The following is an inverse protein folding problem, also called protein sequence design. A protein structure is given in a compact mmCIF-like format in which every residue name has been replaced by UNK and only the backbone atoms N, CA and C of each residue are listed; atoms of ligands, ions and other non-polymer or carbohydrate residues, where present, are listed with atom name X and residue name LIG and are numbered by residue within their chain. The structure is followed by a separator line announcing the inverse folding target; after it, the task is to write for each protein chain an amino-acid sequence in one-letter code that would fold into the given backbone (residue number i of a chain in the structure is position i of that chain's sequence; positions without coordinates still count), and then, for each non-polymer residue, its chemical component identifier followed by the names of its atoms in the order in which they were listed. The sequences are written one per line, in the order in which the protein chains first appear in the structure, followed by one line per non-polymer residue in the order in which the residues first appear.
data_IF_450537166211
#
_entry.id   IF_450537166211
#
_cell.length_a   1.000
_cell.length_b   1.000
_cell.length_c   1.000
_cell.angle_alpha   90.00
_cell.angle_beta   90.00
_cell.angle_gamma   90.00
#
_symmetry.space_group_name_H-M   'P 1'
#
loop_
_entity.id
_entity.type
_entity.pdbx_description
1 polymer ?
#
# COMPACT_ATOMS: atom_id res chain seq x y z
N UNK A 1 -17.14 32.28 8.62
CA UNK A 1 -16.59 31.64 10.28
C UNK A 1 -16.58 30.10 10.12
N UNK A 2 -15.48 29.76 10.02
CA UNK A 2 -15.40 28.22 9.76
C UNK A 2 -15.65 27.78 11.04
N UNK A 3 -16.53 27.26 11.19
CA UNK A 3 -17.04 26.13 12.74
C UNK A 3 -15.95 25.22 13.00
N UNK A 4 -15.40 25.51 14.49
CA UNK A 4 -14.27 24.54 14.80
C UNK A 4 -15.30 23.74 14.90
N UNK A 5 -14.92 22.83 14.77
CA UNK A 5 -15.61 21.70 15.43
C UNK A 5 -15.07 21.40 17.27
N UNK A 6 -15.68 21.13 17.89
CA UNK A 6 -15.22 20.73 18.98
C UNK A 6 -14.50 19.50 18.99
N UNK A 7 -13.26 19.27 19.76
CA UNK A 7 -12.62 17.85 19.09
C UNK A 7 -13.34 16.45 20.14
N UNK A 8 -14.56 16.00 19.71
CA UNK A 8 -14.89 14.96 19.96
C UNK A 8 -14.23 14.04 21.15
N UNK A 9 -14.22 14.51 22.49
CA UNK A 9 -13.41 13.52 23.15
C UNK A 9 -13.72 12.01 22.94
N UNK A 10 -12.73 11.32 23.41
CA UNK A 10 -13.40 9.89 23.64
C UNK A 10 -13.86 9.66 24.46
N UNK A 11 -13.94 10.16 25.33
CA UNK A 11 -15.12 10.11 26.21
C UNK A 11 -16.90 10.06 25.81
N UNK A 12 -16.70 11.17 24.83
CA UNK A 12 -17.68 11.11 24.33
C UNK A 12 -18.52 10.12 23.60
N UNK A 13 -17.60 9.37 23.39
CA UNK A 13 -18.16 7.99 22.45
C UNK A 13 -19.18 7.28 22.77
N UNK A 14 -19.83 6.66 22.22
CA UNK A 14 -20.50 5.63 22.01
C UNK A 14 -19.96 4.52 21.97
N UNK A 15 -19.83 3.07 22.30
CA UNK A 15 -19.28 1.92 21.69
C UNK A 15 -18.82 1.45 20.19
N UNK A 16 -20.38 1.62 19.68
CA UNK A 16 -20.44 1.85 18.36
C UNK A 16 -20.00 2.95 17.49
N UNK A 17 -19.62 3.95 18.00
CA UNK A 17 -18.97 5.56 17.44
C UNK A 17 -17.45 5.15 17.63
N UNK A 18 -16.71 4.26 19.00
CA UNK A 18 -15.58 4.45 18.73
C UNK A 18 -15.07 3.28 18.17
N UNK A 19 -16.13 1.72 17.79
CA UNK A 19 -15.94 1.18 16.74
C UNK A 19 -15.69 1.69 15.84
N UNK A 20 -16.40 2.14 15.48
CA UNK A 20 -16.35 2.43 13.30
C UNK A 20 -15.34 3.74 13.40
N UNK A 21 -14.76 4.48 14.64
CA UNK A 21 -13.29 5.24 14.29
C UNK A 21 -12.62 4.34 14.40
N UNK A 22 -12.22 3.58 15.18
CA UNK A 22 -11.28 2.53 14.91
C UNK A 22 -10.98 1.53 13.60
N UNK A 23 -12.42 1.13 13.38
CA UNK A 23 -12.00 0.13 11.87
C UNK A 23 -11.74 1.30 10.33
N UNK A 24 -12.22 2.40 10.96
CA UNK A 24 -11.95 3.70 9.99
C UNK A 24 -10.36 3.85 10.02
N UNK A 25 -9.90 4.01 10.63
CA UNK A 25 -8.00 4.42 11.00
C UNK A 25 -7.42 3.10 10.81
N UNK A 26 -8.10 1.90 11.19
CA UNK A 26 -6.98 0.73 10.64
C UNK A 26 -7.31 0.65 9.37
N UNK A 27 -8.40 0.46 8.69
CA UNK A 27 -8.64 0.55 7.19
C UNK A 27 -7.84 1.65 5.86
N UNK A 28 -7.69 2.90 6.95
CA UNK A 28 -7.20 3.58 6.43
C UNK A 28 -5.18 3.38 6.71
N UNK A 29 -4.70 3.60 7.72
CA UNK A 29 -3.35 2.56 7.80
C UNK A 29 -3.59 1.02 7.14
N UNK A 30 -4.14 0.17 6.74
CA UNK A 30 -3.86 -0.96 5.61
C UNK A 30 -3.87 -0.19 4.40
N UNK A 31 -4.26 0.20 3.95
CA UNK A 31 -4.81 1.11 2.48
C UNK A 31 -2.70 1.56 2.12
N UNK A 32 -2.62 2.64 3.42
CA UNK A 32 -1.66 3.05 3.18
C UNK A 32 -0.29 2.08 3.00
N UNK A 33 -0.26 1.09 4.04
CA UNK A 33 0.99 0.08 4.02
C UNK A 33 0.64 -1.02 2.38
N UNK A 34 -0.56 -0.89 1.43
CA UNK A 34 -0.96 -1.81 0.50
C UNK A 34 -0.59 -0.88 -0.58
N UNK A 35 -0.84 0.25 -0.51
CA UNK A 35 -0.66 1.38 -1.95
C UNK A 35 0.83 1.90 -1.89
N UNK A 36 1.91 1.26 -1.05
CA UNK A 36 2.82 1.76 -1.52
C UNK A 36 4.01 0.63 -0.92
N UNK A 37 4.20 -0.56 -1.36
CA UNK A 37 4.56 -1.82 -0.77
C UNK A 37 6.42 -1.08 -0.72
N UNK A 38 7.29 0.29 -1.23
CA UNK A 38 8.47 0.47 -1.46
C UNK A 38 8.31 1.56 -0.95
N UNK A 39 7.36 2.16 0.25
CA UNK A 39 7.57 3.52 0.72
C UNK A 39 8.83 3.69 1.30
N UNK A 40 9.22 4.61 1.29
CA UNK A 40 10.38 4.58 2.33
C UNK A 40 12.12 4.08 2.06
N UNK A 41 11.52 2.79 1.14
CA UNK A 41 12.95 2.03 0.67
C UNK A 41 13.48 2.83 -0.44
N UNK A 42 14.84 3.01 -0.49
CA UNK A 42 15.83 3.69 -1.17
C UNK A 42 16.37 2.49 -2.22
N UNK A 43 16.17 2.67 -3.67
CA UNK A 43 16.82 1.51 -4.51
C UNK A 43 18.44 1.79 -3.93
N UNK A 44 18.68 0.82 -3.89
CA UNK A 44 20.46 -0.20 -3.37
C UNK A 44 20.86 -0.13 -4.55
N UNK A 45 22.32 0.10 -4.55
CA UNK A 45 23.13 0.08 -5.89
C UNK A 45 22.92 -1.31 -6.18
N UNK A 46 22.65 -2.52 -5.46
CA UNK A 46 22.31 -4.05 -6.07
C UNK A 46 20.85 -3.71 -6.95
N UNK A 47 20.23 -2.90 -6.10
CA UNK A 47 18.78 -3.47 -7.26
C UNK A 47 19.16 -2.48 -8.43
N UNK A 48 19.57 -1.68 -8.59
CA UNK A 48 19.86 -0.49 -9.80
C UNK A 48 20.91 -1.37 -10.83
N UNK A 49 21.55 -2.30 -10.06
CA UNK A 49 21.99 -3.05 -11.53
C UNK A 49 21.66 -4.42 -11.54
N UNK A 50 20.78 -4.64 -10.75
CA UNK A 50 19.51 -5.51 -11.98
C UNK A 50 18.89 -5.27 -12.62
N UNK A 51 18.06 -3.91 -12.46
CA UNK A 51 17.34 -3.29 -13.24
C UNK A 51 18.21 -3.02 -14.91
N UNK A 52 19.31 -2.34 -14.48
CA UNK A 52 20.10 -1.89 -15.70
C UNK A 52 20.49 -3.33 -16.48
N UNK A 53 20.53 -4.30 -15.52
CA UNK A 53 20.62 -5.69 -16.37
C UNK A 53 18.92 -6.48 -17.26
N UNK A 54 18.20 -5.99 -16.75
CA UNK A 54 16.59 -6.39 -17.28
C UNK A 54 16.56 -5.25 -18.41
N UNK A 55 16.85 -4.22 -18.34
CA UNK A 55 16.28 -3.26 -19.42
C UNK A 55 17.31 -3.00 -20.90
N UNK A 56 18.51 -3.76 -20.21
CA UNK A 56 19.53 -4.50 -21.41
C UNK A 56 19.02 -5.21 -21.83
N UNK A 57 18.07 -6.18 -21.27
CA UNK A 57 17.78 -7.75 -21.87
C UNK A 57 16.52 -7.39 -23.03
N UNK A 58 16.81 -7.94 -23.88
CA UNK A 58 15.94 -8.79 -25.49
C UNK A 58 15.26 -9.24 -25.05
N UNK A 59 15.31 -10.35 -23.77
CA UNK A 59 14.56 -11.38 -23.46
C UNK A 59 12.78 -11.06 -22.87
N UNK A 60 12.12 -11.51 -23.68
CA UNK A 60 10.52 -11.28 -23.51
C UNK A 60 9.84 -12.75 -23.53
N UNK A 61 9.05 -12.36 -22.12
CA UNK A 61 7.98 -13.87 -22.44
C UNK A 61 6.84 -13.45 -22.42
N UNK A 62 5.76 -14.30 -23.04
CA UNK A 62 4.79 -14.23 -23.09
C UNK A 62 3.95 -14.03 -21.91
N UNK A 63 2.50 -13.13 -22.01
CA UNK A 63 1.55 -13.35 -20.63
C UNK A 63 1.13 -14.29 -20.37
N UNK A 64 0.72 -15.32 -21.28
CA UNK A 64 0.26 -16.90 -20.95
C UNK A 64 1.74 -17.42 -20.31
N UNK A 65 2.56 -17.38 -20.92
CA UNK A 65 4.49 -17.95 -20.22
C UNK A 65 4.26 -17.33 -18.56
N UNK A 66 3.66 -16.42 -18.43
CA UNK A 66 3.70 -15.63 -16.89
C UNK A 66 2.65 -16.27 -16.45
N UNK A 67 1.47 -16.68 -17.17
CA UNK A 67 0.20 -17.24 -16.00
C UNK A 67 1.01 -18.21 -15.90
N UNK A 68 1.31 -19.45 -16.49
CA UNK A 68 1.87 -20.19 -16.33
C UNK A 68 3.02 -20.61 -15.06
N UNK A 69 3.30 -19.79 -15.30
CA UNK A 69 4.93 -19.42 -14.22
C UNK A 69 4.18 -19.41 -13.11
N UNK A 70 3.28 -18.66 -12.50
CA UNK A 70 2.83 -18.08 -11.33
C UNK A 70 1.57 -18.97 -10.41
N UNK A 71 1.20 -19.90 -11.52
CA UNK A 71 0.06 -20.95 -11.23
C UNK A 71 -1.33 -20.04 -11.51
N UNK A 72 -1.51 -18.51 -12.44
CA UNK A 72 -2.80 -18.23 -12.38
C UNK A 72 -3.61 -18.84 -13.62
N UNK A 73 -4.58 -19.12 -13.08
CA UNK A 73 -5.68 -19.81 -13.95
C UNK A 73 -6.23 -18.96 -15.00
#
# INVERSE_FOLDING_TARGET
MIEEGNPMKTADLTVDELQALIRKVVHEELRNIMTDPDKYLEITDEIKARLELSLDSSERITFQEVKDRLKLA
#
